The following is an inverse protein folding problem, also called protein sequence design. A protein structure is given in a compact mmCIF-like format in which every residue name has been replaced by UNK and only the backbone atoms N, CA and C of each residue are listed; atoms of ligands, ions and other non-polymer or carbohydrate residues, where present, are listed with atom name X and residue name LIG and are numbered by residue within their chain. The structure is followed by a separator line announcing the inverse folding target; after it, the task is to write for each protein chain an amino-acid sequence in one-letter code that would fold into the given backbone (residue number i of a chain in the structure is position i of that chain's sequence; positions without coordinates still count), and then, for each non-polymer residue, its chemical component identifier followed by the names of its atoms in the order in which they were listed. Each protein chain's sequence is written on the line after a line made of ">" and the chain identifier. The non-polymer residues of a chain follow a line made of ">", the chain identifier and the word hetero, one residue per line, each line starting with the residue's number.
data_IF_767983495891
#
_entry.id   IF_767983495891
#
_cell.length_a   1.000
_cell.length_b   1.000
_cell.length_c   1.000
_cell.angle_alpha   90.00
_cell.angle_beta   90.00
_cell.angle_gamma   90.00
#
_symmetry.space_group_name_H-M   'P 1'
#
loop_
_entity.id
_entity.type
_entity.pdbx_description
1 polymer ?
#
# COMPACT_ATOMS: atom_id res chain seq x y z
N UNK A 1 -18.72 -14.51 -5.49
CA UNK A 1 -18.82 -13.57 -4.79
C UNK A 1 -18.09 -12.95 -4.37
N UNK A 2 -17.66 -11.33 -4.86
CA UNK A 2 -16.64 -10.39 -4.72
C UNK A 2 -16.56 -10.07 -3.45
N UNK A 3 -15.98 -10.23 -2.19
CA UNK A 3 -15.71 -8.98 -1.23
C UNK A 3 -15.68 -7.72 -1.86
N UNK A 4 -16.45 -6.69 -2.34
CA UNK A 4 -16.32 -4.87 -1.86
C UNK A 4 -16.04 -4.92 -0.81
N UNK A 5 -14.81 -4.05 -0.34
CA UNK A 5 -14.29 -4.05 1.40
C UNK A 5 -15.65 -3.27 1.86
N UNK A 6 -16.27 -3.82 2.67
CA UNK A 6 -17.50 -2.68 3.26
C UNK A 6 -16.71 -2.37 4.60
N UNK A 7 -16.65 -1.50 4.53
CA UNK A 7 -16.23 -0.46 6.09
C UNK A 7 -17.26 -0.24 6.66
N UNK A 8 -18.26 -1.08 7.65
CA UNK A 8 -18.72 -1.09 8.24
C UNK A 8 -18.76 -0.22 9.46
N UNK A 9 -17.51 0.39 9.89
CA UNK A 9 -17.89 1.25 11.11
C UNK A 9 -16.02 1.97 10.64
N UNK A 10 -15.89 3.31 9.84
CA UNK A 10 -14.88 3.95 9.90
C UNK A 10 -14.98 5.26 10.03
N UNK A 11 -14.85 6.02 11.40
CA UNK A 11 -14.78 7.55 11.78
C UNK A 11 -15.20 8.73 11.14
N UNK A 12 -16.13 7.98 9.88
CA UNK A 12 -17.03 9.38 8.91
C UNK A 12 -18.53 9.69 9.47
N UNK A 13 -19.10 9.14 11.06
CA UNK A 13 -20.40 9.20 11.50
C UNK A 13 -20.09 10.92 11.27
N UNK A 14 -19.19 11.66 11.73
CA UNK A 14 -19.34 12.72 12.03
C UNK A 14 -19.28 14.11 10.69
N UNK A 15 -18.88 12.98 9.20
CA UNK A 15 -19.36 14.10 8.22
C UNK A 15 -20.41 14.86 7.51
N UNK A 16 -21.29 14.13 7.83
CA UNK A 16 -22.79 13.86 7.49
C UNK A 16 -23.92 13.74 8.32
N UNK A 17 -23.50 12.86 9.60
CA UNK A 17 -24.85 12.29 10.11
C UNK A 17 -25.30 13.75 11.39
N UNK A 18 -23.92 14.55 11.30
CA UNK A 18 -24.47 16.02 12.18
C UNK A 18 -24.63 17.40 11.36
N UNK A 19 -25.96 17.94 11.72
CA UNK A 19 -26.03 19.11 10.54
C UNK A 19 -24.95 20.03 10.34
N UNK A 20 -23.82 20.08 11.30
CA UNK A 20 -22.49 21.17 10.95
C UNK A 20 -21.83 20.41 10.07
N UNK A 21 -21.77 20.61 9.37
CA UNK A 21 -20.51 20.44 8.38
C UNK A 21 -19.10 20.43 8.65
N UNK A 22 -18.07 20.09 8.39
CA UNK A 22 -16.77 20.33 8.37
C UNK A 22 -16.35 21.24 7.94
N UNK A 23 -16.45 22.11 6.75
CA UNK A 23 -16.52 23.39 6.42
C UNK A 23 -16.76 24.73 7.10
N UNK A 24 -18.29 24.55 8.03
CA UNK A 24 -18.62 25.59 8.68
C UNK A 24 -18.01 25.36 9.92
N UNK A 25 -17.55 24.09 10.68
CA UNK A 25 -16.55 23.73 12.29
C UNK A 25 -15.72 24.41 11.88
N UNK A 26 -14.85 24.78 10.59
CA UNK A 26 -13.51 24.89 10.36
C UNK A 26 -13.52 26.73 10.15
N UNK A 27 -14.39 27.42 9.70
CA UNK A 27 -15.07 28.67 9.12
C UNK A 27 -15.20 29.47 10.85
N UNK A 28 -16.44 28.32 11.86
CA UNK A 28 -16.11 28.98 13.02
C UNK A 28 -15.08 28.89 13.98
N UNK A 29 -14.33 27.95 13.74
CA UNK A 29 -13.02 28.06 14.76
C UNK A 29 -12.32 28.88 14.59
N UNK A 30 -12.18 29.15 13.08
CA UNK A 30 -10.88 30.74 12.09
C UNK A 30 -11.47 31.93 12.98
N UNK A 31 -12.85 32.13 12.78
CA UNK A 31 -13.84 33.48 12.89
C UNK A 31 -14.28 33.33 13.96
N UNK A 32 -13.79 32.79 15.32
CA UNK A 32 -14.52 32.51 16.41
C UNK A 32 -15.78 32.72 16.95
N UNK A 33 -16.57 31.88 15.59
CA UNK A 33 -18.07 32.06 15.62
C UNK A 33 -18.57 31.04 16.94
N UNK A 34 -19.69 31.18 17.54
CA UNK A 34 -20.47 29.71 18.57
C UNK A 34 -21.02 28.72 17.80
N UNK A 35 -20.27 27.57 18.28
CA UNK A 35 -20.82 25.95 17.65
C UNK A 35 -22.74 26.58 18.33
N UNK A 36 -23.74 26.66 17.11
CA UNK A 36 -25.34 26.22 17.70
C UNK A 36 -25.29 25.14 18.76
N UNK A 37 -26.24 25.04 19.19
CA UNK A 37 -26.79 23.89 20.09
C UNK A 37 -27.41 22.90 19.40
N UNK A 38 -27.48 22.14 19.67
CA UNK A 38 -27.68 20.58 18.72
C UNK A 38 -27.14 20.30 17.22
N UNK A 39 -25.89 21.34 16.73
CA UNK A 39 -25.43 20.69 15.78
C UNK A 39 -24.07 20.17 15.81
N UNK A 40 -24.11 19.54 17.08
CA UNK A 40 -22.95 18.47 17.17
C UNK A 40 -23.89 17.21 17.38
N UNK A 41 -25.12 17.34 17.69
CA UNK A 41 -26.05 16.05 17.65
C UNK A 41 -26.26 15.53 16.31
N UNK A 42 -26.17 13.77 16.11
CA UNK A 42 -26.73 13.17 15.25
C UNK A 42 -28.20 13.53 14.57
N UNK A 43 -28.16 13.97 13.57
CA UNK A 43 -29.55 14.45 12.68
C UNK A 43 -30.85 13.28 13.33
N UNK A 44 -30.58 12.54 13.35
CA UNK A 44 -31.67 11.98 14.67
C UNK A 44 -30.81 10.74 15.23
N UNK A 45 -31.84 10.03 16.01
CA UNK A 45 -31.60 9.46 17.00
C UNK A 45 -31.00 7.83 16.46
N UNK A 46 -31.58 7.65 15.05
CA UNK A 46 -31.08 6.09 14.04
C UNK A 46 -29.95 6.61 12.69
N UNK A 47 -29.83 7.58 13.12
CA UNK A 47 -28.85 7.82 11.55
C UNK A 47 -27.79 6.63 11.35
N UNK A 48 -28.05 5.83 10.41
CA UNK A 48 -26.94 5.14 9.84
C UNK A 48 -26.34 5.58 8.97
N UNK A 49 -24.90 5.97 8.72
CA UNK A 49 -23.87 5.95 7.58
C UNK A 49 -23.43 5.08 7.01
N UNK A 50 -22.95 4.75 5.85
CA UNK A 50 -22.25 3.45 4.66
C UNK A 50 -21.55 4.66 4.02
N UNK A 51 -20.24 4.61 4.08
CA UNK A 51 -18.89 5.24 2.72
C UNK A 51 -18.79 4.13 1.67
N UNK A 52 -18.72 4.46 0.55
CA UNK A 52 -18.50 4.10 -0.54
C UNK A 52 -17.10 4.60 -1.04
N UNK A 53 -15.76 4.59 -1.14
CA UNK A 53 -14.99 5.15 -2.20
C UNK A 53 -15.15 5.07 -3.55
N UNK A 54 -15.01 6.12 -4.10
CA UNK A 54 -15.39 6.07 -5.58
C UNK A 54 -13.61 6.03 -6.32
N UNK A 55 -13.18 4.58 -6.99
CA UNK A 55 -12.33 4.58 -7.45
C UNK A 55 -12.25 5.13 -8.98
N UNK A 56 -11.17 5.21 -9.59
CA UNK A 56 -10.69 5.70 -10.92
C UNK A 56 -10.87 4.53 -11.79
N UNK A 57 -11.68 3.93 -12.96
CA UNK A 57 -11.57 2.97 -13.70
C UNK A 57 -10.53 3.12 -15.03
N UNK A 58 -10.94 1.85 -15.97
CA UNK A 58 -9.66 1.95 -17.00
C UNK A 58 -10.36 3.12 -18.15
N UNK A 59 -12.05 4.12 -18.08
CA UNK A 59 -12.35 5.06 -18.35
C UNK A 59 -12.28 6.48 -17.87
N UNK A 60 -11.67 7.29 -18.74
CA UNK A 60 -11.82 8.89 -18.00
C UNK A 60 -13.01 9.72 -17.38
N UNK A 61 -14.05 8.65 -17.89
CA UNK A 61 -15.34 9.63 -16.86
C UNK A 61 -15.97 8.86 -16.22
N UNK A 62 -15.44 7.41 -15.62
CA UNK A 62 -15.81 6.11 -14.97
C UNK A 62 -15.92 6.73 -13.62
N UNK A 63 -15.64 7.42 -12.80
CA UNK A 63 -15.57 8.27 -11.49
C UNK A 63 -16.86 8.63 -11.66
N UNK A 64 -17.16 9.58 -12.89
CA UNK A 64 -18.30 10.28 -12.58
C UNK A 64 -19.66 9.63 -12.78
N UNK A 65 -19.47 8.67 -13.39
CA UNK A 65 -20.71 7.56 -13.44
C UNK A 65 -21.37 7.11 -12.34
N UNK A 66 -20.89 6.49 -11.34
CA UNK A 66 -20.78 6.32 -10.45
C UNK A 66 -21.42 7.33 -9.43
N UNK A 67 -21.03 8.69 -9.75
CA UNK A 67 -21.42 9.82 -8.69
C UNK A 67 -23.01 10.14 -9.15
N UNK A 68 -23.00 9.66 -10.48
CA UNK A 68 -24.54 10.15 -11.23
C UNK A 68 -25.21 9.05 -11.03
N UNK A 69 -25.07 7.77 -10.88
CA UNK A 69 -25.80 6.62 -10.32
C UNK A 69 -25.98 6.86 -9.11
N UNK A 70 -24.96 7.39 -7.82
CA UNK A 70 -26.07 7.68 -6.35
C UNK A 70 -26.45 9.00 -6.33
N UNK A 71 -26.48 10.01 -7.66
CA UNK A 71 -28.04 11.08 -7.21
C UNK A 71 -29.50 10.91 -6.93
N UNK A 72 -29.66 9.28 -7.80
CA UNK A 72 -30.99 8.30 -7.46
C UNK A 72 -31.22 7.62 -6.40
N UNK A 73 -30.03 7.78 -5.32
CA UNK A 73 -29.86 7.31 -4.00
C UNK A 73 -30.45 8.37 -3.12
N UNK A 74 -31.89 8.23 -2.38
CA UNK A 74 -32.17 8.92 -1.16
C UNK A 74 -31.03 9.22 0.04
N UNK A 75 -30.48 10.08 0.43
CA UNK A 75 -29.64 10.01 1.80
C UNK A 75 -28.59 10.06 0.99
N UNK A 76 -28.05 9.82 0.02
CA UNK A 76 -26.73 9.63 -1.07
C UNK A 76 -25.83 11.48 -0.68
N UNK A 77 -24.95 11.13 -0.12
CA UNK A 77 -24.26 12.40 -0.45
C UNK A 77 -22.37 12.09 -1.01
N UNK A 78 -22.23 12.89 -2.38
CA UNK A 78 -21.39 13.07 -3.25
C UNK A 78 -20.53 13.67 -3.02
N UNK A 79 -19.06 13.37 -2.38
CA UNK A 79 -17.83 14.43 -2.48
C UNK A 79 -16.61 14.02 -3.60
N UNK A 80 -16.22 14.55 -4.55
CA UNK A 80 -15.65 14.56 -5.66
C UNK A 80 -14.46 15.52 -5.07
N UNK A 81 -12.98 15.26 -5.62
CA UNK A 81 -11.58 15.69 -5.27
C UNK A 81 -11.58 16.17 -6.42
N UNK A 82 -11.95 16.15 -7.87
CA UNK A 82 -11.97 17.99 -8.48
C UNK A 82 -10.47 17.07 -9.87
N UNK A 83 -9.98 15.58 -9.16
CA UNK A 83 -8.61 15.77 -9.77
C UNK A 83 -8.67 15.17 -11.35
N UNK A 84 -9.47 16.17 -12.14
CA UNK A 84 -9.37 15.82 -13.54
C UNK A 84 -9.82 14.37 -13.43
N UNK A 85 -9.53 13.68 -14.73
CA UNK A 85 -9.47 12.46 -15.37
C UNK A 85 -9.27 11.06 -14.64
N UNK A 86 -10.49 10.27 -14.85
CA UNK A 86 -9.89 9.15 -13.82
C UNK A 86 -8.97 8.25 -14.18
N UNK A 87 -8.10 8.28 -12.90
CA UNK A 87 -6.50 7.40 -13.15
C UNK A 87 -7.26 5.59 -12.51
N UNK A 88 -6.90 4.80 -12.90
CA UNK A 88 -7.29 3.40 -12.41
C UNK A 88 -6.39 3.15 -11.39
N UNK A 89 -7.38 3.53 -10.14
CA UNK A 89 -7.43 2.99 -8.90
C UNK A 89 -7.20 4.30 -7.74
N UNK A 90 -6.74 5.46 -8.64
CA UNK A 90 -6.69 6.36 -7.61
C UNK A 90 -8.26 6.43 -6.92
N UNK A 91 -8.19 7.79 -5.80
CA UNK A 91 -9.12 7.50 -5.15
C UNK A 91 -9.30 8.71 -5.69
N UNK A 92 -10.97 9.36 -6.36
CA UNK A 92 -11.44 9.89 -6.95
C UNK A 92 -12.59 10.83 -6.17
N UNK A 93 -12.75 10.06 -5.55
CA UNK A 93 -14.21 10.73 -4.24
C UNK A 93 -14.55 9.67 -3.26
N UNK A 94 -15.91 10.08 -2.62
CA UNK A 94 -16.47 9.17 -1.90
C UNK A 94 -17.94 9.23 -1.61
N UNK A 95 -19.09 8.60 -1.53
CA UNK A 95 -20.48 8.65 -1.03
C UNK A 95 -20.57 8.50 -0.27
N UNK A 96 -21.47 9.17 0.87
CA UNK A 96 -22.09 8.55 2.11
C UNK A 96 -23.60 8.62 1.55
N UNK A 97 -24.00 7.37 2.00
CA UNK A 97 -25.43 6.81 1.88
C UNK A 97 -25.71 6.87 3.73
N UNK A 98 -26.89 7.67 3.84
CA UNK A 98 -27.58 8.23 5.00
C UNK A 98 -29.01 7.64 4.65
N UNK A 99 -28.92 6.92 5.71
CA UNK A 99 -30.54 5.99 6.33
C UNK A 99 -31.03 6.17 7.50
N UNK A 100 -32.12 5.58 7.94
CA UNK A 100 -32.40 5.59 9.42
C UNK A 100 -32.06 3.79 9.78
N UNK A 101 -32.25 3.17 9.27
CA UNK A 101 -31.91 1.71 9.21
C UNK A 101 -30.97 1.36 8.51
N UNK A 102 -29.79 0.67 8.95
CA UNK A 102 -28.15 -0.13 8.61
C UNK A 102 -29.06 -0.95 7.16
N UNK A 103 -29.44 -1.86 7.26
CA UNK A 103 -30.31 -2.65 6.27
C UNK A 103 -31.04 -1.79 4.88
N UNK A 104 -31.08 -0.51 4.91
CA UNK A 104 -31.40 0.24 4.15
C UNK A 104 -30.53 0.81 3.52
N UNK A 105 -29.34 0.92 4.47
CA UNK A 105 -28.37 2.16 3.65
C UNK A 105 -27.16 0.81 3.08
N UNK A 106 -27.38 -0.28 3.09
CA UNK A 106 -26.91 -1.28 2.39
C UNK A 106 -27.89 -1.83 0.73
N UNK A 107 -29.04 -1.62 1.78
CA UNK A 107 -29.81 -1.78 0.20
C UNK A 107 -29.49 -1.02 -1.03
N UNK A 108 -29.46 0.59 -0.19
CA UNK A 108 -28.90 1.62 -1.48
C UNK A 108 -27.71 1.17 -1.94
N UNK A 109 -26.57 0.92 -1.11
CA UNK A 109 -24.91 0.94 -1.88
C UNK A 109 -25.40 -0.27 -2.36
N UNK A 110 -26.37 -1.65 -2.74
CA UNK A 110 -26.63 -2.76 -3.65
C UNK A 110 -26.65 -1.94 -4.76
N UNK A 111 -26.89 -0.70 -4.84
CA UNK A 111 -27.43 -0.58 -5.91
C UNK A 111 -26.59 0.10 -6.53
N UNK A 112 -25.62 0.66 -6.07
CA UNK A 112 -23.75 0.98 -6.93
C UNK A 112 -22.79 -0.29 -6.94
N UNK A 113 -23.15 -1.23 -6.12
CA UNK A 113 -22.39 -2.34 -6.49
C UNK A 113 -22.18 -2.80 -7.77
N UNK A 114 -23.13 -3.03 -8.35
CA UNK A 114 -23.07 -4.10 -9.75
C UNK A 114 -21.99 -2.78 -10.68
N UNK A 115 -22.14 -1.84 -10.63
CA UNK A 115 -21.89 -0.15 -11.29
C UNK A 115 -19.76 -0.47 -10.66
N UNK A 116 -19.65 -0.43 -9.54
CA UNK A 116 -18.40 -0.44 -9.06
C UNK A 116 -17.45 -1.54 -9.42
N UNK A 117 -17.81 -2.97 -9.20
CA UNK A 117 -17.71 -4.04 -9.78
C UNK A 117 -17.27 -4.03 -11.20
N UNK A 118 -18.05 -3.44 -12.16
CA UNK A 118 -17.55 -3.28 -13.66
C UNK A 118 -16.85 -2.92 -13.81
N UNK A 119 -16.04 -1.37 -12.83
CA UNK A 119 -15.26 -0.18 -13.39
C UNK A 119 -14.54 -1.46 -12.15
N UNK A 120 -13.95 -1.96 -11.79
CA UNK A 120 -12.95 -2.69 -11.08
C UNK A 120 -12.55 -3.89 -12.00
N UNK A 121 -13.33 -4.52 -12.39
CA UNK A 121 -13.58 -5.77 -13.83
C UNK A 121 -12.57 -5.12 -14.49
N UNK A 122 -13.31 -3.96 -15.57
CA UNK A 122 -12.48 -3.28 -16.94
C UNK A 122 -10.98 -2.90 -16.39
N UNK A 123 -10.72 -2.07 -15.14
CA UNK A 123 -9.52 -1.89 -14.64
C UNK A 123 -8.41 -2.93 -14.61
N UNK A 124 -9.34 -4.20 -14.31
CA UNK A 124 -8.31 -5.49 -14.37
C UNK A 124 -8.05 -5.91 -15.89
N UNK A 125 -8.66 -5.43 -16.80
CA UNK A 125 -8.93 -6.40 -18.04
C UNK A 125 -7.83 -5.52 -18.61
N UNK A 126 -8.15 -4.36 -18.74
CA UNK A 126 -7.01 -2.72 -19.58
C UNK A 126 -5.91 -2.88 -18.86
N UNK A 127 -5.32 -3.21 -17.41
CA UNK A 127 -4.09 -3.74 -17.09
C UNK A 127 -3.37 -5.07 -17.75
N UNK A 128 -4.29 -5.92 -17.66
CA UNK A 128 -4.09 -7.37 -18.53
C UNK A 128 -3.35 -7.28 -19.73
N UNK A 129 -3.81 -6.47 -20.47
CA UNK A 129 -4.20 -6.03 -21.98
C UNK A 129 -2.84 -5.12 -22.23
N UNK A 130 -2.46 -4.14 -21.54
CA UNK A 130 -0.99 -3.70 -21.49
C UNK A 130 -0.18 -4.64 -21.13
N UNK A 131 -0.14 -5.32 -20.38
CA UNK A 131 0.85 -6.61 -20.04
C UNK A 131 0.94 -7.75 -21.26
N UNK A 132 -0.20 -7.83 -21.62
CA UNK A 132 0.22 -8.55 -23.07
C UNK A 132 0.64 -7.78 -24.08
N UNK A 133 0.46 -6.52 -24.47
CA UNK A 133 1.17 -5.52 -25.53
C UNK A 133 2.40 -5.39 -25.04
N UNK A 134 3.25 -5.08 -24.00
CA UNK A 134 4.85 -4.92 -23.54
C UNK A 134 5.23 -6.33 -23.50
N UNK A 135 4.48 -7.59 -24.06
CA UNK A 135 5.09 -9.20 -24.01
C UNK A 135 5.42 -9.63 -25.08
N UNK A 136 5.06 -8.74 -26.18
CA UNK A 136 5.23 -9.41 -27.90
C UNK A 136 6.89 -8.97 -28.48
N UNK A 137 7.74 -8.87 -27.52
CA UNK A 137 9.34 -8.74 -28.33
C UNK A 137 10.24 -8.66 -27.14
N UNK A 138 9.69 -10.40 -26.81
CA UNK A 138 10.81 -11.26 -26.08
C UNK A 138 10.14 -12.80 -25.47
N UNK A 139 9.65 -13.41 -26.79
CA UNK A 139 9.24 -14.86 -26.20
C UNK A 139 10.01 -15.32 -27.38
N UNK A 140 10.78 -15.85 -27.43
CA UNK A 140 11.35 -17.29 -28.32
C UNK A 140 12.69 -17.59 -27.35
N UNK A 141 13.19 -17.83 -25.99
CA UNK A 141 13.59 -19.13 -25.21
C UNK A 141 13.24 -19.07 -24.16
N UNK A 142 13.11 -20.41 -23.67
CA UNK A 142 13.32 -21.47 -22.59
C UNK A 142 12.06 -21.36 -20.94
N UNK A 143 11.36 -21.49 -21.06
CA UNK A 143 10.28 -23.05 -20.14
C UNK A 143 11.26 -24.16 -19.25
N UNK A 144 12.73 -23.38 -19.84
CA UNK A 144 13.62 -24.54 -18.97
C UNK A 144 14.66 -23.74 -18.35
N UNK A 145 14.42 -23.64 -16.69
CA UNK A 145 15.63 -23.82 -15.75
C UNK A 145 15.30 -22.67 -14.54
N UNK A 146 14.30 -23.16 -14.27
CA UNK A 146 13.76 -23.30 -12.66
C UNK A 146 15.54 -24.26 -11.73
N UNK A 147 16.42 -23.45 -12.08
CA UNK A 147 17.82 -23.73 -11.83
C UNK A 147 17.15 -23.45 -9.73
N UNK A 148 17.11 -24.42 -9.10
CA UNK A 148 16.72 -23.54 -7.99
C UNK A 148 17.91 -23.54 -7.05
N UNK A 149 18.47 -21.80 -7.21
CA UNK A 149 19.19 -21.67 -6.34
C UNK A 149 18.35 -21.36 -5.15
N UNK A 150 19.43 -22.09 -4.49
CA UNK A 150 19.21 -22.24 -2.64
C UNK A 150 18.81 -20.95 -1.98
N UNK A 151 17.66 -20.47 -1.66
CA UNK A 151 17.07 -18.73 -1.21
C UNK A 151 18.24 -18.11 -0.34
N UNK A 152 18.91 -17.03 -0.08
CA UNK A 152 19.46 -16.44 0.60
C UNK A 152 18.99 -15.57 1.40
N UNK A 153 17.84 -15.00 0.64
CA UNK A 153 16.30 -13.69 1.88
C UNK A 153 15.60 -15.12 1.57
N UNK A 154 15.07 -14.66 2.81
CA UNK A 154 13.60 -14.98 3.00
C UNK A 154 12.56 -13.54 3.26
N UNK A 155 11.47 -13.57 2.33
CA UNK A 155 10.84 -12.02 2.57
C UNK A 155 9.54 -13.06 3.10
N UNK A 156 9.02 -12.38 4.26
CA UNK A 156 7.41 -12.86 4.87
C UNK A 156 6.67 -11.50 4.84
N UNK A 157 5.41 -11.76 4.35
CA UNK A 157 4.27 -10.38 4.42
C UNK A 157 3.48 -11.07 5.75
N UNK A 158 2.74 -10.40 6.76
CA UNK A 158 1.69 -10.03 7.22
C UNK A 158 0.25 -10.51 6.17
N UNK A 159 -0.08 -9.56 5.27
CA UNK A 159 -1.06 -9.58 4.22
C UNK A 159 -0.48 -9.62 2.68
N UNK A 160 -1.52 -10.12 2.25
CA UNK A 160 -1.20 -10.46 0.00
C UNK A 160 -1.27 -9.03 0.27
N UNK A 161 -1.67 -7.85 0.59
CA UNK A 161 -1.87 -6.59 0.09
C UNK A 161 -0.67 -6.13 -0.05
N UNK A 162 0.53 -6.05 0.86
CA UNK A 162 1.36 -5.99 1.41
C UNK A 162 2.57 -6.20 0.14
N UNK A 163 2.57 -7.03 -0.70
CA UNK A 163 2.78 -7.51 -1.76
C UNK A 163 3.60 -6.59 -2.85
N UNK A 164 2.29 -5.32 -2.95
CA UNK A 164 2.61 -4.13 -3.56
C UNK A 164 3.76 -3.42 -3.01
N UNK A 165 3.64 -2.94 -1.73
CA UNK A 165 4.58 -2.45 -1.34
C UNK A 165 6.26 -3.04 -1.47
N UNK A 166 6.50 -4.51 -1.72
CA UNK A 166 7.73 -5.33 -1.91
C UNK A 166 7.77 -5.05 -2.95
N UNK A 167 6.98 -4.89 -4.01
CA UNK A 167 7.36 -5.10 -5.68
C UNK A 167 8.55 -4.51 -5.68
N UNK A 168 8.77 -3.35 -5.75
CA UNK A 168 10.27 -2.12 -6.22
C UNK A 168 11.55 -3.65 -5.50
N UNK A 169 11.37 -3.83 -3.99
CA UNK A 169 12.29 -4.51 -3.19
C UNK A 169 12.60 -5.69 -3.89
N UNK A 170 11.53 -6.32 -4.37
CA UNK A 170 11.91 -7.52 -5.25
C UNK A 170 12.65 -7.61 -6.65
N UNK A 171 12.11 -6.71 -6.71
CA UNK A 171 12.76 -6.44 -8.64
C UNK A 171 14.56 -5.81 -8.39
N UNK A 172 14.44 -5.10 -7.28
CA UNK A 172 15.64 -5.33 -7.19
C UNK A 172 16.52 -6.17 -6.23
N UNK A 173 16.08 -7.34 -5.81
CA UNK A 173 16.56 -8.66 -5.65
C UNK A 173 17.30 -8.99 -6.84
N UNK A 174 15.95 -9.27 -7.95
CA UNK A 174 16.12 -9.70 -9.10
C UNK A 174 17.45 -9.31 -9.95
N UNK A 175 17.10 -7.86 -9.92
CA UNK A 175 18.17 -7.13 -11.03
C UNK A 175 19.94 -7.52 -9.97
N UNK A 176 20.05 -7.68 -8.80
CA UNK A 176 21.03 -7.51 -8.24
C UNK A 176 21.50 -9.71 -8.27
N UNK A 177 20.15 -9.80 -8.92
CA UNK A 177 20.58 -11.93 -8.85
C UNK A 177 20.74 -12.95 -7.48
N UNK A 178 20.18 -11.81 -6.53
CA UNK A 178 20.16 -12.40 -4.96
C UNK A 178 19.30 -13.03 -5.37
N UNK A 179 19.16 -14.65 -4.84
CA UNK A 179 18.21 -15.31 -4.72
C UNK A 179 17.04 -15.62 -3.68
N UNK A 180 15.82 -15.41 -3.24
CA UNK A 180 15.31 -14.88 -2.85
C UNK A 180 13.77 -16.17 -2.35
N UNK A 181 13.13 -15.92 -1.16
CA UNK A 181 11.73 -17.10 -1.29
C UNK A 181 10.95 -15.92 -0.78
N UNK A 182 9.35 -15.96 -1.02
CA UNK A 182 8.49 -14.94 -0.09
C UNK A 182 7.56 -15.99 0.10
N UNK A 183 6.76 -15.38 1.30
CA UNK A 183 5.78 -16.36 2.15
C UNK A 183 5.07 -15.68 3.18
N UNK A 184 3.96 -16.09 3.36
CA UNK A 184 2.47 -14.73 4.15
C UNK A 184 2.71 -15.92 5.47
N UNK A 185 2.86 -15.18 6.26
CA UNK A 185 3.25 -15.01 7.69
C UNK A 185 2.38 -14.06 8.19
N UNK A 186 0.79 -14.17 9.39
CA UNK A 186 0.63 -13.51 9.94
C UNK A 186 1.18 -13.36 11.51
N UNK A 187 1.47 -12.44 12.35
CA UNK A 187 1.84 -12.91 13.61
C UNK A 187 0.39 -12.55 14.28
N UNK A 188 -0.63 -12.40 14.17
CA UNK A 188 -2.13 -12.22 14.81
C UNK A 188 -2.89 -13.55 14.47
N UNK A 189 -2.74 -13.77 13.08
CA UNK A 189 -3.96 -15.22 12.78
C UNK A 189 -3.10 -16.28 12.54
N UNK A 190 -1.75 -16.40 12.07
CA UNK A 190 -0.91 -17.70 11.68
C UNK A 190 0.11 -17.51 12.94
N UNK A 191 0.10 -17.37 14.11
CA UNK A 191 1.56 -17.42 15.07
C UNK A 191 2.68 -18.46 15.00
N UNK A 192 1.66 -19.80 14.93
CA UNK A 192 2.44 -20.63 15.53
C UNK A 192 3.21 -21.42 13.86
N UNK A 193 2.38 -21.01 12.64
CA UNK A 193 3.03 -20.97 11.16
C UNK A 193 4.05 -20.17 11.40
N UNK A 194 4.10 -18.61 12.08
CA UNK A 194 5.24 -17.92 11.94
C UNK A 194 6.43 -18.48 12.70
N UNK A 195 6.23 -19.08 13.92
CA UNK A 195 7.09 -19.53 14.55
C UNK A 195 7.48 -20.64 13.76
N UNK A 196 7.22 -21.67 13.36
CA UNK A 196 7.89 -22.61 12.66
C UNK A 196 8.49 -22.07 11.33
N UNK A 197 8.10 -21.33 10.76
CA UNK A 197 8.81 -20.26 9.89
C UNK A 197 9.81 -20.17 10.20
N UNK A 198 10.09 -19.14 11.12
CA UNK A 198 11.19 -18.44 11.53
C UNK A 198 12.62 -19.73 11.74
N UNK A 199 12.25 -21.13 12.68
CA UNK A 199 12.63 -21.97 13.37
C UNK A 199 13.54 -22.44 11.96
N UNK A 200 13.48 -22.69 10.92
CA UNK A 200 13.98 -23.53 9.79
C UNK A 200 14.34 -22.73 8.85
N UNK A 201 14.69 -21.32 8.95
CA UNK A 201 14.54 -20.45 7.91
C UNK A 201 16.67 -20.55 8.07
N UNK A 202 17.15 -20.81 8.81
CA UNK A 202 19.13 -21.05 8.87
C UNK A 202 19.27 -22.30 8.25
N UNK A 203 17.99 -23.41 8.60
CA UNK A 203 19.19 -24.99 8.33
C UNK A 203 18.57 -24.88 6.88
N UNK A 204 17.73 -23.95 6.21
CA UNK A 204 17.80 -23.55 4.43
C UNK A 204 18.58 -23.00 4.19
N UNK A 205 19.70 -22.69 4.73
CA UNK A 205 20.92 -21.61 3.80
C UNK A 205 20.47 -19.81 3.61
N UNK A 206 19.14 -19.25 3.94
CA UNK A 206 18.68 -18.31 4.55
C UNK A 206 19.67 -17.58 5.32
N UNK A 207 20.30 -16.08 5.10
CA UNK A 207 21.29 -15.06 5.12
C UNK A 207 20.71 -13.97 6.34
N UNK A 208 19.81 -13.54 5.45
CA UNK A 208 18.93 -12.37 5.67
C UNK A 208 17.49 -12.75 5.51
N UNK A 209 16.56 -11.78 6.65
CA UNK A 209 15.36 -11.95 6.33
C UNK A 209 14.83 -10.42 6.47
N UNK A 210 13.34 -10.57 5.09
CA UNK A 210 12.81 -8.88 5.39
C UNK A 210 11.12 -9.25 5.96
N UNK A 211 10.57 -8.57 6.45
CA UNK A 211 9.75 -9.00 7.16
C UNK A 211 8.62 -7.48 6.76
N UNK A 212 7.48 -7.32 6.79
CA UNK A 212 6.48 -6.51 6.87
C UNK A 212 5.55 -6.33 7.64
N UNK A 213 5.34 -5.37 8.15
CA UNK A 213 3.77 -4.80 9.00
C UNK A 213 3.79 -3.65 9.26
N UNK A 214 1.99 -3.68 9.14
CA UNK A 214 1.08 -2.17 9.31
C UNK A 214 0.69 -2.16 10.30
N UNK A 215 0.10 -1.10 10.96
CA UNK A 215 -0.14 -1.04 11.95
C UNK A 215 0.29 -1.23 13.30
N UNK A 216 -0.39 -1.96 13.98
CA UNK A 216 0.31 -2.74 15.20
C UNK A 216 1.56 -3.81 14.55
N UNK A 217 3.21 -3.30 13.97
CA UNK A 217 3.79 -4.24 13.01
C UNK A 217 4.62 -5.14 13.65
N UNK A 218 4.19 -6.45 14.43
CA UNK A 218 4.75 -7.11 15.33
C UNK A 218 5.46 -8.22 14.41
N UNK A 219 4.94 -8.41 13.29
CA UNK A 219 5.80 -9.37 12.53
C UNK A 219 7.50 -9.45 12.25
N UNK A 220 8.02 -8.06 11.54
CA UNK A 220 9.23 -7.82 12.07
C UNK A 220 9.86 -8.27 13.13
N UNK A 221 9.69 -7.64 14.36
CA UNK A 221 10.21 -8.14 15.94
C UNK A 221 10.08 -9.41 16.24
N UNK A 222 8.34 -10.19 16.00
CA UNK A 222 8.24 -11.60 16.85
C UNK A 222 9.03 -12.59 15.49
N UNK A 223 9.28 -12.53 14.52
CA UNK A 223 10.09 -13.11 13.93
C UNK A 223 11.92 -13.39 14.48
N UNK A 224 11.94 -11.50 14.64
CA UNK A 224 13.89 -11.72 15.11
C UNK A 224 13.76 -12.34 16.71
N UNK A 225 12.66 -12.33 17.36
CA UNK A 225 13.02 -13.01 18.89
C UNK A 225 12.69 -14.70 18.43
N UNK A 226 12.89 -14.91 17.34
CA UNK A 226 12.79 -16.60 17.14
C UNK A 226 14.11 -16.88 16.64
N UNK A 227 14.54 -16.25 15.80
CA UNK A 227 15.89 -16.32 15.23
C UNK A 227 17.04 -15.31 15.38
N UNK A 228 18.27 -16.62 14.85
CA UNK A 228 19.05 -15.41 15.02
C UNK A 228 19.75 -14.82 13.94
N UNK A 229 19.55 -14.80 12.99
CA UNK A 229 19.59 -14.43 11.86
C UNK A 229 18.96 -12.70 11.53
N UNK A 230 19.43 -11.62 10.77
CA UNK A 230 19.29 -10.56 10.53
C UNK A 230 17.76 -10.43 10.30
N UNK A 231 17.09 -9.72 10.84
CA UNK A 231 15.74 -9.36 10.30
C UNK A 231 14.88 -7.93 9.88
N UNK A 232 14.88 -7.86 8.83
CA UNK A 232 15.24 -6.20 8.44
C UNK A 232 13.66 -6.34 8.14
N UNK A 233 13.07 -5.33 8.99
CA UNK A 233 12.06 -4.75 8.96
C UNK A 233 11.13 -3.87 7.95
N UNK A 234 10.29 -3.68 7.24
CA UNK A 234 9.12 -2.91 6.63
C UNK A 234 8.04 -2.10 7.22
N UNK A 235 7.57 -0.92 7.15
CA UNK A 235 6.46 -0.40 7.72
C UNK A 235 5.50 0.06 6.50
N UNK A 236 4.20 -0.92 6.12
CA UNK A 236 3.63 -0.30 5.66
C UNK A 236 2.63 0.64 6.30
N UNK A 237 2.88 2.09 5.55
CA UNK A 237 1.88 3.02 5.38
C UNK A 237 -0.13 2.73 5.64
N UNK A 238 -0.24 2.65 7.07
CA UNK A 238 -1.64 2.27 6.92
C UNK A 238 -2.62 3.17 6.55
N UNK A 239 -3.73 3.56 7.19
CA UNK A 239 -4.78 4.47 6.57
C UNK A 239 -4.99 5.67 7.39
N UNK A 240 -4.33 5.40 8.27
CA UNK A 240 -4.17 6.38 9.64
C UNK A 240 -2.74 6.25 9.84
N UNK A 241 -2.20 7.34 10.59
CA UNK A 241 -1.00 7.95 11.21
C UNK A 241 -0.11 7.63 10.11
N UNK A 242 0.20 7.67 9.02
CA UNK A 242 0.94 7.51 7.94
C UNK A 242 2.18 6.40 7.74
N UNK A 243 1.58 5.40 8.57
CA UNK A 243 2.65 4.56 9.33
C UNK A 243 3.67 4.45 10.52
N UNK A 244 3.46 5.97 10.80
CA UNK A 244 3.87 6.15 12.15
C UNK A 244 3.74 5.09 13.28
N UNK A 245 2.65 4.75 12.92
CA UNK A 245 2.13 3.32 13.99
C UNK A 245 3.33 2.18 13.83
N UNK A 246 2.97 1.85 12.42
CA UNK A 246 3.80 0.76 12.08
C UNK A 246 5.44 0.60 12.16
N UNK A 247 6.00 2.28 11.87
CA UNK A 247 7.30 2.35 12.29
C UNK A 247 7.89 2.29 13.92
N UNK A 248 7.03 2.87 14.86
CA UNK A 248 7.46 3.19 16.15
C UNK A 248 6.77 1.46 16.70
N UNK A 249 6.09 0.52 16.30
CA UNK A 249 5.95 -0.95 16.31
C UNK A 249 7.14 -1.37 16.54
N UNK A 250 8.31 -1.43 15.93
CA UNK A 250 9.01 -2.41 15.56
C UNK A 250 10.58 -1.47 15.43
N UNK A 251 10.58 -0.11 15.52
CA UNK A 251 11.79 0.31 15.96
C UNK A 251 11.88 0.65 17.06
N UNK A 252 11.40 0.32 17.94
CA UNK A 252 11.49 0.42 19.06
C UNK A 252 12.02 -1.36 19.88
N UNK A 253 12.25 -1.34 19.20
CA UNK A 253 12.93 -3.30 20.06
C UNK A 253 13.05 -2.79 21.41
N UNK A 254 12.79 -4.09 22.51
CA UNK A 254 13.96 -3.66 23.44
C UNK A 254 15.39 -4.48 23.51
N UNK A 255 15.76 -4.06 25.04
CA UNK A 255 17.47 -4.53 24.56
C UNK A 255 17.65 -6.08 24.65
N UNK A 256 18.12 -6.65 23.44
CA UNK A 256 18.70 -7.81 22.99
C UNK A 256 17.87 -8.52 21.80
N UNK A 257 17.03 -7.46 21.15
CA UNK A 257 16.17 -8.37 20.18
C UNK A 257 16.50 -7.42 19.19
N UNK A 258 17.70 -7.34 18.14
CA UNK A 258 17.26 -5.86 17.27
C UNK A 258 16.73 -6.82 15.95
N UNK A 259 15.67 -5.31 15.54
CA UNK A 259 15.48 -5.37 14.05
C UNK A 259 16.03 -4.44 13.49
N UNK A 260 16.87 -4.44 12.52
CA UNK A 260 17.12 -3.20 11.92
C UNK A 260 16.00 -2.58 10.88
N UNK A 261 15.25 -1.48 10.63
CA UNK A 261 14.19 -0.68 10.27
C UNK A 261 14.37 0.20 9.04
N UNK A 262 13.73 0.10 8.21
CA UNK A 262 13.95 0.70 6.69
C UNK A 262 12.79 2.12 7.13
N UNK A 263 12.33 3.18 6.37
CA UNK A 263 11.74 3.79 6.25
C UNK A 263 10.21 3.25 5.64
N UNK A 264 9.39 3.71 6.15
CA UNK A 264 7.83 3.61 5.42
C UNK A 264 7.92 3.35 3.87
N UNK A 265 7.20 2.25 3.67
CA UNK A 265 6.57 1.74 2.35
C UNK A 265 8.23 1.37 1.62
N UNK A 266 9.40 1.60 2.16
CA UNK A 266 9.94 1.17 1.84
C UNK A 266 11.46 -0.33 1.47
N UNK A 267 10.66 -0.72 0.95
CA UNK A 267 11.16 -1.82 -0.06
C UNK A 267 12.25 -2.06 -0.59
N UNK A 268 12.71 -0.84 -1.55
CA UNK A 268 13.98 -1.24 -1.82
C UNK A 268 15.52 -0.92 -1.55
N UNK A 269 15.35 -0.34 0.18
CA UNK A 269 16.29 0.00 1.05
C UNK A 269 16.38 -1.32 1.50
N UNK A 270 15.15 -1.96 2.20
CA UNK A 270 15.41 -3.15 2.52
C UNK A 270 16.12 -4.34 1.73
N UNK A 271 16.14 -4.30 0.53
CA UNK A 271 16.44 -5.19 -0.56
C UNK A 271 17.72 -4.81 -0.41
N UNK A 272 18.09 -3.51 -0.29
CA UNK A 272 19.66 -2.87 -1.01
C UNK A 272 20.42 -3.01 0.62
N UNK A 273 19.80 -3.39 1.64
CA UNK A 273 20.45 -3.46 2.62
C UNK A 273 20.64 -4.82 2.75
N UNK A 274 19.93 -5.65 2.59
CA UNK A 274 19.76 -7.30 2.94
C UNK A 274 21.19 -7.73 1.92
N UNK A 275 21.21 -7.21 0.59
CA UNK A 275 21.89 -7.25 -0.32
C UNK A 275 23.69 -7.06 -0.09
N UNK A 276 23.72 -5.88 1.17
CA UNK A 276 24.98 -5.32 1.64
C UNK A 276 25.23 -6.07 3.01
N UNK A 277 24.05 -6.46 3.42
CA UNK A 277 24.40 -7.77 4.61
C UNK A 277 25.18 -8.96 3.81
N UNK A 278 24.48 -9.37 2.94
CA UNK A 278 25.31 -10.61 1.98
C UNK A 278 26.75 -9.94 1.43
N UNK A 279 26.84 -9.07 1.16
CA UNK A 279 28.13 -8.70 0.39
C UNK A 279 29.41 -8.94 1.66
N UNK A 280 29.62 -8.17 2.95
CA UNK A 280 30.03 -8.64 3.98
C UNK A 280 31.06 -9.58 3.48
N UNK A 281 30.33 -10.59 3.93
CA UNK A 281 30.81 -12.39 3.82
C UNK A 281 31.02 -12.92 2.41
N UNK A 282 29.76 -12.69 1.37
CA UNK A 282 30.13 -12.97 0.14
C UNK A 282 30.87 -11.90 -1.23
N UNK A 283 32.14 -12.12 -1.41
CA UNK A 283 32.58 -11.58 -2.37
C UNK A 283 32.11 -11.32 -3.97
N UNK A 284 31.59 -12.53 -4.35
CA UNK A 284 30.59 -13.16 -5.51
C UNK A 284 29.71 -12.13 -5.45
N UNK A 285 28.21 -11.94 -4.36
CA UNK A 285 27.50 -10.87 -4.08
C UNK A 285 28.36 -9.16 -4.55
N UNK A 286 29.31 -9.17 -3.83
CA UNK A 286 29.86 -7.39 -3.25
C UNK A 286 29.63 -6.90 -4.27
N UNK A 287 30.69 -7.49 -5.80
CA UNK A 287 30.69 -6.32 -6.89
C UNK A 287 29.22 -5.47 -7.51
N UNK A 288 27.80 -7.14 -6.92
CA UNK A 288 26.57 -6.09 -7.48
C UNK A 288 25.66 -5.13 -7.19
N UNK A 289 25.80 -4.40 -5.77
CA UNK A 289 25.46 -3.83 -5.15
C UNK A 289 26.49 -2.91 -5.45
N UNK A 290 27.81 -2.93 -5.45
CA UNK A 290 28.20 -1.73 -6.05
C UNK A 290 28.23 -1.23 -7.12
N UNK A 291 28.32 -1.96 -8.07
CA UNK A 291 27.53 -1.56 -9.84
C UNK A 291 26.47 -0.70 -9.53
N UNK A 292 25.79 -1.14 -8.51
CA UNK A 292 24.17 -0.57 -8.73
C UNK A 292 24.53 0.82 -8.04
N UNK A 293 25.66 0.66 -6.89
CA UNK A 293 25.71 2.18 -5.63
C UNK A 293 26.07 3.05 -7.24
N UNK A 294 26.91 2.76 -7.99
CA UNK A 294 28.43 2.84 -8.96
C UNK A 294 27.02 3.91 -10.24
N UNK A 295 26.28 3.23 -10.76
CA UNK A 295 25.16 3.31 -11.19
C UNK A 295 24.28 4.60 -11.45
N UNK A 296 23.92 4.07 -10.25
CA UNK A 296 22.80 5.60 -9.28
C UNK A 296 23.67 6.94 -9.41
N UNK A 297 25.17 6.76 -8.79
CA UNK A 297 25.81 8.02 -8.86
C UNK A 297 26.25 8.61 -10.23
N UNK A 298 26.48 7.57 -11.07
CA UNK A 298 26.33 8.05 -12.97
C UNK A 298 24.96 8.84 -12.81
N UNK A 299 24.13 8.30 -12.70
CA UNK A 299 22.98 8.52 -13.12
C UNK A 299 22.37 9.77 -12.70
N UNK A 300 22.74 10.33 -11.11
CA UNK A 300 22.21 11.86 -10.58
C UNK A 300 23.29 12.49 -11.35
N UNK A 301 24.85 12.24 -11.55
CA UNK A 301 25.28 13.16 -11.97
C UNK A 301 25.24 13.41 -13.41
N UNK A 302 24.65 12.81 -14.37
CA UNK A 302 23.88 12.84 -15.74
C UNK A 302 22.82 13.87 -15.98
N UNK A 303 21.59 13.54 -14.44
CA UNK A 303 20.49 14.20 -14.48
C UNK A 303 20.89 15.95 -13.59
N UNK A 304 22.27 15.73 -13.20
CA UNK A 304 22.81 17.37 -12.56
C UNK A 304 23.34 17.98 -13.86
N UNK A 305 24.44 17.32 -14.53
CA UNK A 305 24.60 17.95 -15.52
C UNK A 305 23.19 18.57 -16.89
N UNK A 306 22.37 17.49 -17.15
CA UNK A 306 21.07 18.25 -17.89
C UNK A 306 20.50 19.38 -16.82
N UNK A 307 19.84 19.34 -16.18
CA UNK A 307 19.57 20.57 -15.24
C UNK A 307 20.74 21.85 -15.26
N UNK A 308 21.94 21.78 -14.71
CA UNK A 308 22.95 22.96 -15.34
C UNK A 308 22.67 23.36 -16.63
N UNK A 309 22.25 22.61 -17.56
CA UNK A 309 22.33 22.90 -19.03
C UNK A 309 21.37 23.63 -19.53
N UNK A 310 20.00 22.98 -19.03
CA UNK A 310 18.85 23.28 -19.64
C UNK A 310 18.27 24.94 -18.61
N UNK A 311 18.44 24.92 -17.53
CA UNK A 311 17.91 25.74 -16.69
C UNK A 311 16.93 24.77 -15.50
N UNK A 312 16.71 25.37 -14.76
CA UNK A 312 15.54 24.85 -14.02
C UNK A 312 14.06 24.56 -14.41
N UNK A 313 13.80 25.96 -15.29
CA UNK A 313 12.79 26.49 -15.75
C UNK A 313 12.49 25.28 -17.23
N UNK A 314 13.07 24.76 -18.10
CA UNK A 314 13.05 24.25 -19.23
C UNK A 314 13.76 22.67 -18.81
N UNK A 315 13.56 22.37 -17.38
CA UNK A 315 14.15 20.34 -17.06
C UNK A 315 12.81 19.73 -17.09
N UNK A 316 12.29 18.50 -17.78
CA UNK A 316 11.31 18.40 -17.45
C UNK A 316 11.80 17.14 -17.15
N UNK A 317 11.00 16.95 -16.39
CA UNK A 317 10.67 15.76 -14.96
C UNK A 317 10.36 14.14 -15.76
N UNK A 318 9.99 14.32 -17.09
CA UNK A 318 9.53 12.90 -17.72
C UNK A 318 10.63 12.49 -19.23
N UNK A 319 11.61 12.87 -19.03
CA UNK A 319 12.85 12.54 -20.18
C UNK A 319 13.34 11.11 -19.75
#
# INVERSE_FOLDING_TARGET
>A
MGSTKLSRYKGHYTIEACPLSQYDAHLRAILGLPIPEGSLQLLNRDTNAIMLNILGGAQSKSHLRVAEQALSISGARIHLYGKGDARPGRKMGHINILASFIDEAERHLQRLTKLVDKIRVDRMRSRSDQNQISTNSQNSASDDAKQATSPLVAVTIGSDSDRFVLAPGIGLLKELRIPYSVSINSAYRTLEKMVQFAKVLASKGIRVIIATGGGAAHLPGMVAAKIWLPVIGIHIKGSSLDGMDSLLSTVQMPRGCPAPTVSINNSLNAAQLAARMLAISNVSIRKRPEEHLANQTASVLEKADRMDREGFDAYDLDG
#
